data_IF_693661980661
#
_entry.id   IF_693661980661
#
_cell.length_a   1.000
_cell.length_b   1.000
_cell.length_c   1.000
_cell.angle_alpha   90.00
_cell.angle_beta   90.00
_cell.angle_gamma   90.00
#
_symmetry.space_group_name_H-M   'P 1'
#
loop_
_entity.id
_entity.type
_entity.pdbx_description
1 polymer ?
#
# COMPACT_ATOMS: atom_id res chain seq x y z
N UNK A 1 14.20 3.74 12.63
CA UNK A 1 13.07 2.24 12.44
C UNK A 1 12.04 2.21 13.59
N UNK A 2 10.94 2.50 13.41
CA UNK A 2 10.12 2.19 14.68
C UNK A 2 10.11 0.92 15.08
N UNK A 3 9.90 0.23 16.84
CA UNK A 3 9.61 -0.84 16.60
C UNK A 3 8.52 -2.12 16.73
N UNK A 4 6.89 -0.95 16.13
CA UNK A 4 5.93 -1.08 16.34
C UNK A 4 5.61 -0.49 14.45
N UNK A 5 4.01 -0.87 14.55
CA UNK A 5 3.53 0.02 13.42
C UNK A 5 2.48 1.17 13.90
N UNK A 6 1.87 0.97 15.26
CA UNK A 6 0.86 1.81 15.88
C UNK A 6 1.45 1.71 17.26
N UNK A 7 0.88 2.84 17.73
CA UNK A 7 0.87 3.42 19.23
C UNK A 7 1.18 4.56 19.90
N UNK A 8 1.96 4.72 21.21
CA UNK A 8 2.65 6.06 20.94
C UNK A 8 3.88 6.41 20.93
N UNK A 9 4.32 5.40 20.95
CA UNK A 9 6.33 5.02 20.13
C UNK A 9 6.12 5.72 19.02
N UNK A 10 5.27 5.37 18.62
CA UNK A 10 4.97 5.66 16.80
C UNK A 10 4.90 7.04 16.50
N UNK A 11 3.83 7.51 17.25
CA UNK A 11 2.83 8.95 16.81
C UNK A 11 3.87 10.00 17.55
N UNK A 12 5.16 9.28 18.68
CA UNK A 12 6.00 10.37 19.05
C UNK A 12 7.29 10.78 17.80
N UNK A 13 7.92 9.16 17.30
CA UNK A 13 8.61 9.31 16.25
C UNK A 13 8.37 9.88 15.06
N UNK A 14 7.37 9.89 14.43
CA UNK A 14 6.01 10.00 13.59
C UNK A 14 6.39 12.19 13.57
N UNK A 15 5.90 12.60 14.81
CA UNK A 15 5.73 13.66 15.17
C UNK A 15 7.34 14.81 15.35
N UNK A 16 8.27 13.70 15.54
CA UNK A 16 9.80 14.03 16.00
C UNK A 16 10.13 14.45 14.49
N UNK A 17 9.83 13.49 13.43
CA UNK A 17 10.79 14.06 12.30
C UNK A 17 10.97 14.91 11.62
N UNK A 18 12.20 15.15 11.43
CA UNK A 18 11.94 16.74 10.48
C UNK A 18 11.76 16.82 9.20
N UNK A 19 11.87 17.56 8.69
CA UNK A 19 10.78 17.85 7.20
C UNK A 19 12.14 17.04 5.59
N UNK A 20 10.99 16.17 5.32
CA UNK A 20 11.76 15.01 4.50
C UNK A 20 12.72 14.20 5.12
N UNK A 21 11.74 13.92 6.43
CA UNK A 21 12.42 12.61 7.17
C UNK A 21 11.66 11.31 6.74
N UNK A 22 12.14 10.19 7.18
CA UNK A 22 11.62 8.95 6.52
C UNK A 22 11.90 8.25 7.73
N UNK A 23 10.31 7.46 8.35
CA UNK A 23 10.48 6.87 9.40
C UNK A 23 9.67 5.65 8.60
N UNK A 24 10.53 4.17 8.74
CA UNK A 24 9.86 2.91 8.55
C UNK A 24 9.49 1.99 9.79
N UNK A 25 8.55 1.91 9.86
CA UNK A 25 7.03 1.33 10.77
C UNK A 25 7.73 -0.05 10.78
N UNK A 26 7.33 -0.86 12.41
CA UNK A 26 7.26 -2.22 11.45
C UNK A 26 6.31 -3.16 10.88
N UNK A 27 6.63 -4.54 10.41
CA UNK A 27 5.47 -5.18 9.99
C UNK A 27 4.32 -5.34 10.14
N UNK A 28 3.26 -4.50 9.28
CA UNK A 28 1.49 -4.49 9.74
C UNK A 28 0.87 -5.99 9.59
N UNK A 29 1.69 -7.13 9.37
CA UNK A 29 1.10 -8.55 9.56
C UNK A 29 1.55 -9.13 10.67
N UNK A 30 2.54 -8.72 11.40
CA UNK A 30 2.23 -8.62 13.27
C UNK A 30 1.02 -8.66 13.64
N UNK A 31 -0.02 -8.38 13.04
CA UNK A 31 -1.38 -7.73 13.53
C UNK A 31 -2.30 -8.84 12.98
N UNK A 32 -3.11 -9.22 13.32
CA UNK A 32 -3.81 -10.14 12.40
C UNK A 32 -5.39 -9.40 11.84
N UNK A 33 -5.20 -7.91 12.61
CA UNK A 33 -6.41 -7.28 12.11
C UNK A 33 -5.94 -6.68 10.93
N UNK A 34 -4.94 -6.90 10.55
CA UNK A 34 -4.54 -6.20 8.81
C UNK A 34 -4.91 -6.82 7.62
N UNK A 35 -5.34 -8.22 7.65
CA UNK A 35 -5.68 -9.02 6.46
C UNK A 35 -7.30 -9.30 7.08
N UNK A 36 -7.65 -8.59 7.97
CA UNK A 36 -9.28 -8.49 8.07
C UNK A 36 -9.45 -7.68 7.72
N UNK A 37 -8.81 -6.19 7.59
CA UNK A 37 -9.11 -4.86 7.30
C UNK A 37 -9.68 -4.34 8.30
N UNK A 38 -9.31 -4.37 9.38
CA UNK A 38 -9.93 -4.11 10.95
C UNK A 38 -10.09 -2.00 11.02
N UNK A 39 -11.70 -1.52 10.80
CA UNK A 39 -11.47 -0.33 10.72
C UNK A 39 -10.54 0.60 12.14
N UNK A 40 -10.79 -0.07 13.01
CA UNK A 40 -10.07 0.50 14.37
C UNK A 40 -8.35 0.52 14.21
N UNK A 41 -8.15 -0.61 13.27
CA UNK A 41 -6.24 -1.36 13.37
C UNK A 41 -6.65 0.10 12.05
N UNK A 42 -7.09 0.14 10.79
CA UNK A 42 -6.56 0.92 10.23
C UNK A 42 -6.56 2.71 10.43
N UNK A 43 -7.82 3.16 11.16
CA UNK A 43 -7.43 4.21 12.13
C UNK A 43 -6.49 4.57 13.08
N UNK A 44 -5.81 3.43 13.67
CA UNK A 44 -4.72 3.57 14.26
C UNK A 44 -3.61 3.75 13.55
N UNK A 45 -3.24 3.16 12.46
CA UNK A 45 -2.52 3.49 11.28
C UNK A 45 -2.63 4.80 10.37
N UNK A 46 -3.64 5.32 10.25
CA UNK A 46 -3.65 6.68 10.12
C UNK A 46 -3.50 7.42 10.95
N UNK A 47 -3.03 7.50 12.24
CA UNK A 47 -3.21 8.54 13.21
C UNK A 47 -1.69 9.16 12.98
N UNK A 48 -1.20 8.75 12.26
CA UNK A 48 0.30 9.24 12.24
C UNK A 48 0.65 10.07 10.83
N UNK A 49 0.04 9.57 10.06
CA UNK A 49 0.25 10.78 8.92
C UNK A 49 -1.43 11.61 8.18
N UNK A 50 -1.31 12.23 7.30
CA UNK A 50 -1.89 13.46 6.95
C UNK A 50 -2.26 12.75 5.58
N UNK A 51 -1.67 12.20 5.17
CA UNK A 51 -2.21 11.63 3.26
C UNK A 51 -1.76 10.19 3.30
N UNK A 52 -2.27 9.64 2.49
CA UNK A 52 -1.61 8.07 1.88
C UNK A 52 -1.35 8.12 0.42
N UNK A 53 -0.02 7.51 0.57
CA UNK A 53 0.03 7.24 -0.85
C UNK A 53 0.15 5.71 -0.51
N UNK A 54 -0.57 4.47 -1.86
CA UNK A 54 -0.50 3.07 -2.17
C UNK A 54 0.62 3.39 -3.14
N UNK A 55 1.95 2.56 -3.10
CA UNK A 55 2.71 2.55 -3.86
C UNK A 55 2.83 1.13 -4.13
N UNK A 56 1.77 -0.13 -3.87
CA UNK A 56 2.43 -1.40 -3.43
C UNK A 56 1.18 -2.45 -4.63
N UNK A 57 1.71 -2.37 -5.80
CA UNK A 57 0.26 -3.15 -6.52
C UNK A 57 0.21 -4.35 -6.03
N UNK A 58 1.39 -4.77 -5.78
CA UNK A 58 0.86 -6.53 -5.54
C UNK A 58 0.32 -6.90 -4.48
N UNK A 59 0.01 -5.97 -3.48
CA UNK A 59 -1.00 -6.11 -2.08
C UNK A 59 -2.37 -5.19 -2.14
N UNK A 60 -2.65 -4.67 -3.46
CA UNK A 60 -3.39 -3.73 -3.82
C UNK A 60 -4.65 -4.73 -3.94
N UNK A 61 -4.66 -5.90 -4.44
CA UNK A 61 -5.67 -6.85 -4.83
C UNK A 61 -6.39 -7.50 -3.96
N UNK A 62 -6.18 -6.99 -2.13
CA UNK A 62 -6.66 -7.09 -1.29
C UNK A 62 -7.15 -6.49 -0.25
N UNK A 63 -8.25 -5.88 -0.25
CA UNK A 63 -8.84 -5.59 1.08
C UNK A 63 -8.10 -5.46 2.19
N UNK A 64 -6.84 -5.15 2.38
CA UNK A 64 -6.36 -4.94 4.21
C UNK A 64 -6.10 -3.62 4.77
N UNK A 65 -6.27 -3.23 5.47
CA UNK A 65 -6.31 -2.50 6.40
C UNK A 65 -5.16 -1.44 6.10
N UNK A 66 -3.75 -1.59 5.96
CA UNK A 66 -2.85 -0.68 5.07
C UNK A 66 -3.12 -0.49 3.69
N UNK A 67 -3.87 -1.28 3.26
CA UNK A 67 -4.17 -0.84 1.53
C UNK A 67 -5.42 -0.14 1.38
N UNK A 68 -6.78 -0.80 2.05
CA UNK A 68 -7.52 -0.01 1.56
C UNK A 68 -8.51 0.52 2.90
N UNK A 69 -8.49 0.11 4.14
CA UNK A 69 -8.71 0.69 5.36
C UNK A 69 -8.45 1.81 5.68
N UNK A 70 -7.43 2.17 5.56
CA UNK A 70 -6.37 3.39 5.03
C UNK A 70 -7.04 4.75 4.65
N UNK A 71 -7.61 4.45 3.71
CA UNK A 71 -7.88 5.80 2.84
C UNK A 71 -9.26 5.73 3.16
N UNK A 72 -9.55 5.69 4.31
CA UNK A 72 -11.39 5.74 4.71
C UNK A 72 -10.96 7.18 5.87
N UNK A 73 -9.51 7.22 6.46
CA UNK A 73 -9.35 8.61 7.13
C UNK A 73 -8.43 9.09 6.84
N UNK A 74 -7.25 8.77 6.16
CA UNK A 74 -6.27 9.88 5.18
C UNK A 74 -7.04 10.07 3.73
N UNK A 75 -6.80 11.46 3.88
CA UNK A 75 -7.11 12.01 2.67
C UNK A 75 -6.37 13.52 1.72
N UNK A 76 -5.17 13.52 1.02
CA UNK A 76 -5.89 12.34 -0.09
C UNK A 76 -5.04 11.25 -0.16
N UNK A 77 -5.69 10.20 -0.60
CA UNK A 77 -5.42 9.03 -1.44
C UNK A 77 -5.04 9.09 -2.36
N UNK A 78 -3.61 8.78 -2.52
CA UNK A 78 -3.00 8.39 -4.34
C UNK A 78 -2.75 7.48 -4.73
N UNK A 79 -2.56 7.09 -5.61
CA UNK A 79 -1.45 6.24 -6.12
C UNK A 79 0.16 7.20 -6.17
N UNK A 80 1.13 5.68 -5.69
CA UNK A 80 2.53 6.33 -5.86
C UNK A 80 2.83 5.72 -7.35
N UNK A 81 4.44 6.48 -7.42
CA UNK A 81 4.61 5.60 -9.23
C UNK A 81 4.84 4.72 -9.72
N UNK A 82 4.98 3.12 -9.41
CA UNK A 82 5.11 2.04 -8.74
C UNK A 82 3.31 1.71 -9.59
N UNK A 83 2.44 2.08 -8.81
CA UNK A 83 1.21 2.05 -8.61
C UNK A 83 0.34 2.72 -10.64
N UNK A 84 0.77 3.50 -10.51
CA UNK A 84 0.63 4.09 -11.50
C UNK A 84 1.44 3.81 -13.47
N UNK A 85 2.50 3.21 -12.86
CA UNK A 85 2.70 2.86 -13.99
C UNK A 85 2.80 1.09 -14.23
N UNK A 86 2.01 0.56 -13.49
CA UNK A 86 1.18 -0.79 -13.89
C UNK A 86 -0.08 -0.70 -14.15
N UNK A 87 -0.88 -0.09 -13.61
CA UNK A 87 -2.18 0.45 -14.10
C UNK A 87 -2.26 0.85 -15.74
N UNK A 88 -1.43 2.38 -15.60
CA UNK A 88 -1.36 2.17 -17.27
C UNK A 88 -0.93 1.75 -18.39
N UNK A 89 -0.20 0.39 -18.09
CA UNK A 89 0.56 -0.72 -18.68
C UNK A 89 -0.48 -1.54 -18.90
N UNK A 90 -1.35 -2.20 -17.54
CA UNK A 90 -2.28 -2.89 -17.72
C UNK A 90 -3.68 -2.64 -18.95
N UNK A 91 -3.67 -1.01 -18.62
CA UNK A 91 -4.69 -0.20 -19.18
C UNK A 91 -4.79 -0.18 -20.93
N UNK A 92 -3.43 -0.11 -21.13
CA UNK A 92 -3.04 -0.10 -22.68
C UNK A 92 -3.45 -1.51 -23.18
N UNK A 93 -2.74 -2.70 -22.83
CA UNK A 93 -2.73 -3.80 -22.66
C UNK A 93 -4.73 -4.19 -23.30
N UNK A 94 -5.30 -4.06 -21.96
CA UNK A 94 -6.55 -4.14 -22.11
C UNK A 94 -7.55 -3.12 -23.42
N UNK A 95 -7.48 -2.11 -23.19
CA UNK A 95 -8.17 -1.44 -24.10
C UNK A 95 -7.70 -0.95 -25.32
N UNK A 96 -5.98 -0.60 -25.60
CA UNK A 96 -5.44 -0.20 -27.27
C UNK A 96 -4.59 -1.41 -27.70
N UNK A 97 -4.84 -2.85 -26.99
CA UNK A 97 -4.15 -3.63 -27.97
C UNK A 97 -4.92 -3.51 -29.48
N UNK A 98 -4.20 -3.05 -30.41
CA UNK A 98 -4.39 -3.06 -31.88
C UNK A 98 -3.72 -4.21 -32.70
N UNK A 99 -4.68 -4.69 -33.65
CA UNK A 99 -4.46 -6.02 -33.77
C UNK A 99 -3.13 -6.61 -35.15
N UNK A 100 -2.83 -7.37 -35.32
CA UNK A 100 -2.16 -8.53 -34.40
C UNK A 100 -1.98 -8.55 -33.16
N UNK A 101 -1.96 -9.23 -31.63
CA UNK A 101 -1.24 -9.53 -31.25
C UNK A 101 -1.28 -10.97 -30.52
N UNK A 102 0.04 -11.24 -30.26
CA UNK A 102 0.20 -12.55 -29.96
C UNK A 102 0.29 -12.78 -28.35
N UNK A 103 -0.13 -13.57 -27.54
CA UNK A 103 0.47 -13.90 -25.87
C UNK A 103 0.44 -15.32 -25.24
N UNK A 104 1.82 -14.93 -24.91
CA UNK A 104 2.16 -16.67 -24.54
C UNK A 104 2.39 -16.72 -22.80
N UNK A 105 1.54 -17.86 -22.18
CA UNK A 105 2.12 -18.17 -20.38
C UNK A 105 3.41 -18.95 -20.38
N UNK A 106 4.32 -18.56 -20.06
CA UNK A 106 5.70 -19.38 -19.61
C UNK A 106 5.06 -19.78 -17.99
N UNK A 107 4.96 -21.97 -17.72
CA UNK A 107 4.27 -22.08 -16.46
C UNK A 107 5.95 -22.40 -16.08
N UNK A 108 6.62 -22.01 -14.86
CA UNK A 108 8.50 -22.36 -14.02
C UNK A 108 7.72 -23.77 -13.35
N UNK A 109 8.16 -24.92 -14.00
CA UNK A 109 8.02 -26.15 -13.24
C UNK A 109 8.84 -26.25 -12.30
N UNK A 110 9.12 -26.40 -11.37
CA UNK A 110 10.22 -26.48 -10.50
C UNK A 110 10.21 -28.39 -10.58
N UNK A 111 11.50 -29.11 -10.76
CA UNK A 111 12.07 -30.36 -11.09
C UNK A 111 12.38 -31.08 -9.07
#
# INVERSE_FOLDING_TARGET
MANDCIGEEVEKLATALPDGGVLLLENVRFYKEEEKNDPEFAKKLASVADLYVNDAFGTAHRAHASTEGVTKYLRPAVAGFLMQKVYIAEVALVHELLKPFHCYYLQYQYK
#
